data_IF_617822374348
#
_entry.id   IF_617822374348
#
_cell.length_a   1.000
_cell.length_b   1.000
_cell.length_c   1.000
_cell.angle_alpha   90.00
_cell.angle_beta   90.00
_cell.angle_gamma   90.00
#
_symmetry.space_group_name_H-M   'P 1'
#
loop_
_entity.id
_entity.type
_entity.pdbx_description
1 polymer ?
#
# COMPACT_ATOMS: atom_id res chain seq x y z
N UNK A 1 -11.67 1.34 -18.24
CA UNK A 1 -12.21 0.79 -16.99
C UNK A 1 -13.04 -0.80 -17.61
N UNK A 2 -13.09 -2.20 -17.09
CA UNK A 2 -12.75 -3.42 -17.10
C UNK A 2 -13.94 -3.44 -16.42
N UNK A 3 -15.33 -4.14 -17.32
CA UNK A 3 -16.48 -4.52 -16.85
C UNK A 3 -16.31 -6.06 -15.57
N UNK A 4 -17.07 -6.01 -14.62
CA UNK A 4 -16.70 -7.10 -14.05
C UNK A 4 -17.41 -8.76 -14.17
N UNK A 5 -18.62 -7.52 -15.33
CA UNK A 5 -19.87 -8.59 -15.37
C UNK A 5 -20.84 -9.19 -14.26
N UNK A 6 -20.94 -8.44 -12.79
CA UNK A 6 -21.19 -8.55 -11.95
C UNK A 6 -21.83 -7.52 -11.63
N UNK A 7 -23.51 -8.00 -11.12
CA UNK A 7 -25.02 -6.92 -11.31
C UNK A 7 -25.37 -7.78 -9.87
N UNK A 8 -25.45 -6.62 -8.74
CA UNK A 8 -25.93 -6.00 -7.61
C UNK A 8 -27.28 -5.29 -7.27
N UNK A 9 -28.23 -5.69 -6.33
CA UNK A 9 -29.52 -4.97 -6.39
C UNK A 9 -28.59 -3.98 -4.84
N UNK A 10 -29.55 -2.13 -4.91
CA UNK A 10 -29.78 -1.90 -4.14
C UNK A 10 -30.43 -2.17 -2.97
N UNK A 11 -30.62 -2.51 -1.51
CA UNK A 11 -31.42 -2.80 -1.29
C UNK A 11 -32.41 -1.43 -0.15
N UNK A 12 -33.43 -1.66 0.68
CA UNK A 12 -33.78 -0.46 0.72
C UNK A 12 -33.52 0.36 1.57
N UNK A 13 -32.06 -0.01 2.48
CA UNK A 13 -31.77 1.08 3.53
C UNK A 13 -30.45 1.57 2.19
N UNK A 14 -30.43 1.41 1.23
CA UNK A 14 -29.40 2.23 -0.12
C UNK A 14 -28.49 1.57 0.19
N UNK A 15 -28.27 0.16 0.70
CA UNK A 15 -26.30 -0.69 0.72
C UNK A 15 -26.70 -0.99 -0.43
N UNK A 16 -25.89 -1.25 -1.17
CA UNK A 16 -24.93 -2.39 -1.96
C UNK A 16 -23.71 -3.13 -1.52
N UNK A 17 -24.15 -4.57 -2.09
CA UNK A 17 -22.99 -5.40 -1.15
C UNK A 17 -21.50 -5.63 -2.66
N UNK A 18 -20.51 -5.46 -1.74
CA UNK A 18 -19.60 -5.18 -2.75
C UNK A 18 -18.98 -7.06 -3.00
N UNK A 19 -18.78 -7.59 -3.92
CA UNK A 19 -18.69 -9.04 -3.75
C UNK A 19 -17.82 -9.34 -3.38
N UNK A 20 -17.54 -10.75 -2.70
CA UNK A 20 -16.50 -11.58 -2.27
C UNK A 20 -15.02 -11.07 -3.42
N UNK A 21 -15.15 -11.78 -4.32
CA UNK A 21 -14.33 -11.78 -5.30
C UNK A 21 -13.59 -10.53 -5.69
N UNK A 22 -14.10 -9.20 -5.90
CA UNK A 22 -13.78 -7.96 -6.02
C UNK A 22 -13.00 -7.81 -4.69
N UNK A 23 -13.62 -7.58 -3.74
CA UNK A 23 -12.88 -7.22 -2.44
C UNK A 23 -11.80 -8.23 -2.46
N UNK A 24 -11.70 -9.32 -2.79
CA UNK A 24 -10.41 -9.88 -2.74
C UNK A 24 -9.41 -9.56 -3.53
N UNK A 25 -10.09 -9.57 -4.69
CA UNK A 25 -8.85 -8.78 -5.91
C UNK A 25 -8.27 -7.32 -5.82
N UNK A 26 -9.15 -6.45 -4.89
CA UNK A 26 -8.62 -5.03 -4.98
C UNK A 26 -8.38 -4.84 -3.11
N UNK A 27 -8.29 -6.30 -2.56
CA UNK A 27 -7.34 -5.90 -1.02
C UNK A 27 -8.24 -5.46 -0.36
N UNK A 28 -9.50 -5.44 -0.55
CA UNK A 28 -10.75 -4.31 0.56
C UNK A 28 -11.32 -5.28 1.68
N UNK A 29 -11.00 -5.10 3.02
CA UNK A 29 -11.21 -5.61 4.08
C UNK A 29 -12.71 -5.29 4.84
N UNK A 30 -13.01 -5.91 5.13
CA UNK A 30 -13.66 -5.43 6.54
C UNK A 30 -13.30 -4.28 7.44
N UNK A 31 -14.36 -3.34 7.71
CA UNK A 31 -14.05 -2.25 8.24
C UNK A 31 -13.14 -1.04 7.59
N UNK A 32 -12.52 -1.47 6.32
CA UNK A 32 -11.96 -0.15 5.50
C UNK A 32 -13.01 1.10 5.21
N UNK A 33 -12.13 2.14 5.00
CA UNK A 33 -13.02 3.19 4.65
C UNK A 33 -12.74 3.45 3.26
N UNK A 34 -13.97 3.75 2.17
CA UNK A 34 -13.64 3.65 1.34
C UNK A 34 -14.40 5.21 1.08
N UNK A 35 -13.80 5.88 0.04
CA UNK A 35 -14.34 7.40 -0.53
C UNK A 35 -15.30 7.06 -1.88
N UNK A 36 -16.02 7.50 -2.17
CA UNK A 36 -17.09 7.65 -2.71
C UNK A 36 -17.36 8.92 -3.55
N UNK A 37 -16.67 8.45 -5.28
CA UNK A 37 -16.74 9.78 -6.58
C UNK A 37 -18.18 9.66 -6.76
N UNK A 38 -18.34 10.87 -7.86
CA UNK A 38 -19.70 10.65 -8.64
C UNK A 38 -19.20 11.41 -9.74
N UNK A 39 -19.28 10.85 -11.21
CA UNK A 39 -18.68 11.47 -12.40
C UNK A 39 -20.24 12.45 -12.99
N UNK A 40 -19.63 13.04 -13.82
CA UNK A 40 -20.97 13.37 -14.58
C UNK A 40 -22.06 12.79 -15.63
N UNK A 41 -20.97 11.52 -15.66
CA UNK A 41 -21.86 10.37 -16.43
C UNK A 41 -22.56 8.95 -15.33
N UNK A 42 -23.02 9.72 -14.08
CA UNK A 42 -23.83 8.96 -13.53
C UNK A 42 -23.15 8.04 -12.99
N UNK A 43 -22.08 7.79 -12.91
CA UNK A 43 -20.90 6.33 -12.21
C UNK A 43 -20.69 7.06 -10.89
N UNK A 44 -20.83 5.96 -10.30
CA UNK A 44 -20.12 5.89 -8.44
C UNK A 44 -18.92 5.45 -8.86
N UNK A 45 -18.09 5.40 -7.97
CA UNK A 45 -16.71 5.42 -8.33
C UNK A 45 -16.04 4.81 -6.43
N UNK A 46 -16.20 4.16 -6.41
CA UNK A 46 -15.48 3.54 -4.33
C UNK A 46 -14.18 3.24 -4.93
N UNK A 47 -13.08 4.24 -4.25
CA UNK A 47 -12.12 3.78 -3.84
C UNK A 47 -11.42 3.72 -2.05
N UNK A 48 -10.40 3.05 -1.88
CA UNK A 48 -9.83 2.73 -0.77
C UNK A 48 -9.71 4.24 -0.09
N UNK A 49 -9.47 4.38 0.87
CA UNK A 49 -9.58 6.30 1.43
C UNK A 49 -8.21 5.54 2.19
N UNK A 50 -7.22 6.28 1.93
CA UNK A 50 -5.98 5.93 2.43
C UNK A 50 -5.40 7.30 2.63
N UNK A 51 -5.39 8.16 4.10
CA UNK A 51 -4.63 8.98 4.57
C UNK A 51 -3.46 9.10 4.20
N UNK A 52 -3.20 8.37 3.93
CA UNK A 52 -1.49 8.56 3.29
C UNK A 52 -1.06 8.44 1.97
N UNK A 53 -1.88 8.45 1.45
CA UNK A 53 -1.98 8.57 -0.45
C UNK A 53 -2.53 10.12 -0.34
N UNK A 54 -2.70 10.72 0.04
CA UNK A 54 -2.63 12.78 0.35
C UNK A 54 -1.30 12.68 0.83
N UNK A 55 -0.41 11.96 1.61
CA UNK A 55 0.65 12.64 2.40
C UNK A 55 1.85 12.13 0.91
N UNK A 56 1.43 11.55 -0.10
CA UNK A 56 2.84 10.74 -1.19
C UNK A 56 3.62 11.29 -1.55
N UNK A 57 3.32 12.57 -1.35
CA UNK A 57 4.25 13.31 -2.24
C UNK A 57 5.24 14.37 -0.73
N UNK A 58 4.42 14.24 0.22
CA UNK A 58 5.81 14.64 1.55
C UNK A 58 6.26 12.72 1.61
N UNK A 59 5.75 12.64 1.46
CA UNK A 59 6.57 10.94 1.85
C UNK A 59 7.82 10.54 0.59
N UNK A 60 7.45 10.97 -0.63
CA UNK A 60 8.80 11.61 -1.38
C UNK A 60 9.63 12.34 -1.16
N UNK A 61 9.83 13.52 -0.54
CA UNK A 61 10.54 14.67 0.05
C UNK A 61 11.08 13.84 1.27
N UNK A 62 10.56 13.29 2.16
CA UNK A 62 10.56 12.89 3.64
C UNK A 62 12.13 11.80 3.36
N UNK A 63 11.73 10.98 2.22
CA UNK A 63 12.45 9.99 1.95
C UNK A 63 13.88 9.92 1.35
N UNK A 64 13.82 11.25 0.72
CA UNK A 64 15.15 11.78 -0.16
C UNK A 64 15.72 12.64 0.54
N UNK A 65 15.06 13.49 1.81
CA UNK A 65 16.15 14.02 2.93
C UNK A 65 16.89 13.03 3.78
N UNK A 66 15.82 12.25 4.31
CA UNK A 66 16.22 11.09 5.18
C UNK A 66 17.93 10.31 4.39
N UNK A 67 17.40 9.95 2.50
CA UNK A 67 18.44 9.16 2.53
C UNK A 67 19.76 9.96 2.07
N UNK A 68 19.44 11.34 1.80
CA UNK A 68 20.68 12.30 2.10
C UNK A 68 21.80 12.50 2.99
N UNK A 69 20.88 12.37 3.90
CA UNK A 69 21.41 12.76 5.83
C UNK A 69 22.08 10.92 5.81
N UNK A 70 21.69 10.01 5.36
CA UNK A 70 22.44 8.89 6.18
C UNK A 70 22.86 7.91 5.42
N UNK A 71 23.09 8.46 3.79
CA UNK A 71 23.70 7.97 2.77
C UNK A 71 22.62 6.43 2.73
N UNK A 72 21.96 5.94 3.43
CA UNK A 72 21.13 4.74 2.98
C UNK A 72 19.75 4.95 2.53
N UNK A 73 19.50 3.61 1.47
CA UNK A 73 18.05 3.81 0.82
C UNK A 73 17.04 3.65 1.94
N UNK A 74 15.61 4.99 1.80
CA UNK A 74 15.03 4.69 2.67
C UNK A 74 13.78 4.95 1.43
N UNK A 75 12.57 3.78 2.49
CA UNK A 75 11.63 3.71 2.05
C UNK A 75 10.41 4.27 3.14
N UNK A 76 9.07 4.60 2.32
CA UNK A 76 8.02 4.93 3.43
C UNK A 76 6.90 3.54 2.88
N UNK A 77 6.27 3.15 3.09
CA UNK A 77 5.46 2.36 3.13
C UNK A 77 4.03 2.26 3.77
N UNK A 78 2.53 2.35 2.90
CA UNK A 78 1.17 2.22 3.55
C UNK A 78 1.63 0.66 4.12
N UNK A 79 0.09 -0.05 4.17
CA UNK A 79 0.16 -1.34 4.74
C UNK A 79 0.12 -2.63 3.57
N UNK A 80 -0.03 -2.00 2.40
CA UNK A 80 0.04 -2.73 1.32
C UNK A 80 1.19 -2.66 0.07
N UNK A 81 1.60 -1.45 0.10
CA UNK A 81 2.81 -1.31 -1.16
C UNK A 81 3.44 -0.10 -0.37
N UNK A 82 5.17 -0.01 -1.09
CA UNK A 82 5.93 1.15 -0.50
C UNK A 82 5.19 2.42 -1.55
N UNK A 83 4.84 3.64 -1.06
CA UNK A 83 4.69 4.99 -1.54
C UNK A 83 5.72 5.68 -1.49
N UNK A 84 6.81 5.60 -0.94
CA UNK A 84 7.90 6.39 -1.10
C UNK A 84 9.28 5.94 -0.98
N UNK A 85 10.45 5.91 -1.72
CA UNK A 85 11.84 5.29 -1.90
C UNK A 85 12.65 6.52 -2.79
N UNK A 86 13.61 6.43 -2.05
CA UNK A 86 15.26 7.34 -2.07
C UNK A 86 15.78 6.52 -2.29
N UNK A 87 17.35 6.91 -2.68
CA UNK A 87 18.57 5.89 -2.47
C UNK A 87 18.66 4.81 -3.47
N UNK A 88 19.57 4.00 -3.48
CA UNK A 88 20.50 3.38 -4.39
C UNK A 88 19.15 2.42 -5.53
N UNK A 89 18.56 1.86 -4.61
CA UNK A 89 17.90 0.94 -4.45
C UNK A 89 15.93 1.24 -5.14
N UNK A 90 15.57 2.92 -5.43
CA UNK A 90 14.53 3.14 -5.20
C UNK A 90 13.98 2.69 -5.85
N UNK A 91 14.16 2.16 -7.75
CA UNK A 91 13.60 1.44 -8.39
C UNK A 91 13.25 -0.20 -7.97
N UNK A 92 13.72 -0.56 -7.18
CA UNK A 92 13.81 -2.29 -6.84
C UNK A 92 12.41 -1.96 -5.72
N UNK A 93 11.98 -0.44 -5.20
CA UNK A 93 10.77 -0.67 -3.97
C UNK A 93 9.81 0.63 -4.26
N UNK A 94 9.96 1.25 -5.16
CA UNK A 94 8.66 2.31 -5.36
C UNK A 94 7.79 1.27 -6.19
N UNK A 95 6.28 1.18 -5.49
CA UNK A 95 4.91 0.71 -5.73
C UNK A 95 5.12 -0.71 -5.39
N UNK A 96 6.27 -1.62 -4.95
CA UNK A 96 6.22 -2.86 -4.93
C UNK A 96 5.30 -3.20 -3.26
N UNK A 97 4.72 -4.66 -3.41
CA UNK A 97 4.15 -4.58 -2.43
C UNK A 97 5.02 -5.07 -1.04
N UNK A 98 4.66 -4.38 0.05
CA UNK A 98 4.84 -4.94 1.66
C UNK A 98 4.69 -6.37 1.79
N UNK A 99 5.52 -6.89 2.61
CA UNK A 99 5.81 -8.75 3.44
C UNK A 99 4.56 -9.03 3.94
N UNK A 100 4.44 -9.85 4.27
CA UNK A 100 3.34 -10.37 5.28
C UNK A 100 3.98 -10.00 6.75
N UNK A 101 5.36 -10.22 6.57
CA UNK A 101 6.19 -10.32 7.68
C UNK A 101 6.20 -8.23 8.40
N UNK A 102 6.48 -7.84 7.28
CA UNK A 102 6.41 -6.42 7.46
C UNK A 102 5.08 -5.68 7.82
N UNK A 103 4.07 -6.34 7.24
CA UNK A 103 2.55 -5.79 7.74
C UNK A 103 2.28 -6.22 8.54
N UNK A 104 2.92 -7.33 9.58
CA UNK A 104 2.36 -7.93 10.54
C UNK A 104 3.27 -6.99 11.84
N UNK A 105 4.64 -6.84 11.83
CA UNK A 105 5.23 -5.92 12.18
C UNK A 105 4.49 -4.10 12.78
N UNK A 106 3.73 -3.71 11.24
CA UNK A 106 3.30 -3.02 11.19
C UNK A 106 1.83 -2.45 12.25
N UNK A 107 1.34 -3.53 11.80
CA UNK A 107 0.25 -3.95 13.10
C UNK A 107 0.54 -4.46 14.94
N UNK A 108 1.39 -4.67 14.70
CA UNK A 108 2.05 -4.77 16.17
C UNK A 108 3.00 -3.33 16.45
N UNK A 109 3.12 -2.32 15.59
CA UNK A 109 3.71 -0.79 16.23
C UNK A 109 4.96 -1.71 16.47
N UNK A 110 5.59 -2.29 15.79
CA UNK A 110 7.12 -2.42 16.30
C UNK A 110 8.15 -2.08 15.85
N UNK A 111 9.08 -1.57 16.54
CA UNK A 111 10.43 -1.03 15.54
C UNK A 111 11.46 -2.61 15.62
N UNK A 112 11.71 -2.65 14.32
CA UNK A 112 12.82 -3.92 14.03
C UNK A 112 14.18 -3.20 13.55
N UNK A 113 15.55 -3.82 13.75
CA UNK A 113 16.69 -3.72 13.95
C UNK A 113 17.49 -4.51 13.58
N UNK A 114 17.60 -5.24 12.43
CA UNK A 114 18.54 -6.74 12.13
C UNK A 114 18.71 -6.49 11.03
N UNK A 115 19.99 -6.81 10.33
CA UNK A 115 20.58 -7.04 8.81
C UNK A 115 20.67 -8.31 8.67
N UNK A 116 20.28 -8.76 7.27
CA UNK A 116 20.33 -9.47 6.89
C UNK A 116 20.80 -10.46 7.29
N UNK A 117 20.32 -12.00 7.54
CA UNK A 117 20.47 -13.24 7.56
C UNK A 117 20.97 -13.07 9.57
N UNK A 118 20.51 -11.74 10.06
CA UNK A 118 20.05 -11.94 11.41
C UNK A 118 18.36 -12.41 11.44
N UNK A 119 18.49 -13.04 13.29
CA UNK A 119 17.34 -13.61 13.68
C UNK A 119 16.32 -11.46 13.81
N UNK A 120 15.16 -11.63 12.85
CA UNK A 120 14.09 -10.96 13.61
C UNK A 120 14.33 -9.96 11.85
N UNK A 121 15.48 -10.11 11.28
CA UNK A 121 15.16 -9.81 9.78
C UNK A 121 14.03 -9.33 9.08
N UNK A 122 13.03 -8.67 8.27
CA UNK A 122 11.94 -8.55 7.55
C UNK A 122 12.47 -7.69 6.38
N UNK A 123 12.39 -8.72 4.96
CA UNK A 123 12.83 -7.61 4.02
C UNK A 123 10.99 -6.81 3.42
N UNK A 124 11.63 -5.92 3.18
CA UNK A 124 10.22 -4.71 2.78
C UNK A 124 9.15 -5.20 1.52
N UNK A 125 10.23 -6.18 0.78
CA UNK A 125 9.72 -6.49 -0.40
C UNK A 125 9.89 -7.64 -0.99
N UNK A 126 9.13 -8.68 -1.54
CA UNK A 126 9.38 -9.89 -2.14
C UNK A 126 10.33 -9.85 -3.30
N UNK A 127 10.08 -9.05 -3.94
CA UNK A 127 10.95 -8.72 -4.92
C UNK A 127 11.95 -8.25 -4.91
N UNK A 128 12.34 -7.85 -3.97
CA UNK A 128 13.80 -6.88 -4.12
C UNK A 128 14.82 -7.56 -3.52
N UNK A 129 15.07 -8.47 -4.87
CA UNK A 129 16.88 -8.99 -4.72
C UNK A 129 17.86 -7.66 -4.93
N UNK A 130 17.98 -7.97 -3.02
CA UNK A 130 19.44 -6.76 -3.53
C UNK A 130 20.31 -7.32 -4.04
N UNK A 131 21.01 -6.61 -5.34
CA UNK A 131 21.89 -7.12 -5.76
C UNK A 131 23.03 -6.53 -4.96
N UNK A 132 23.85 -7.58 -4.26
CA UNK A 132 25.34 -7.11 -3.26
C UNK A 132 26.45 -7.35 -4.55
N UNK A 133 26.93 -5.86 -4.63
CA UNK A 133 27.97 -5.69 -5.49
C UNK A 133 28.56 -5.87 -4.42
#
# INVERSE_FOLDING_TARGET
MKATGIVRRIDDLGRIVIPKEIRRTLHIRETDPMEIFTDAEGQIILKKYSPIGDISTFAGKYAESLSDATGMTVCITDREQVIAASGDDKKNLMNKPVTKELNQAMEGRCTIAAGEGEDGFVKVTDEAQFKQE
#
